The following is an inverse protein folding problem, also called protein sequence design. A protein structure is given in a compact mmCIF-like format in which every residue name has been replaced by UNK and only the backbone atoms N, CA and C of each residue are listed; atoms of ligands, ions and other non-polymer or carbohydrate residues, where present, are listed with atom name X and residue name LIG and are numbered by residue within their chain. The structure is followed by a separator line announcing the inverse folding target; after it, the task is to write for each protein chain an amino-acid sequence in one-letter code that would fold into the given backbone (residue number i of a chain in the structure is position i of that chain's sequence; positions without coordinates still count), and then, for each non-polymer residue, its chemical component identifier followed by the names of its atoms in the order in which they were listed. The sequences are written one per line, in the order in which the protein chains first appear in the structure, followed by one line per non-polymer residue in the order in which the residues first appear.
data_IF_996650266724
#
_entry.id   IF_996650266724
#
_cell.length_a   1.000
_cell.length_b   1.000
_cell.length_c   1.000
_cell.angle_alpha   90.00
_cell.angle_beta   90.00
_cell.angle_gamma   90.00
#
_symmetry.space_group_name_H-M   'P 1'
#
loop_
_entity.id
_entity.type
_entity.pdbx_description
1 polymer ?
#
# COMPACT_ATOMS: atom_id res chain seq x y z
N UNK A 1 26.60 15.38 30.32
CA UNK A 1 27.31 14.87 29.59
C UNK A 1 26.48 13.34 28.76
N UNK A 2 25.99 12.88 29.10
CA UNK A 2 25.06 11.82 28.52
C UNK A 2 23.89 12.70 27.93
N UNK A 3 23.02 13.59 28.20
CA UNK A 3 22.14 14.07 27.61
C UNK A 3 22.23 14.81 26.21
N UNK A 4 23.73 15.03 26.02
CA UNK A 4 24.15 15.59 24.50
C UNK A 4 24.96 14.44 23.61
N UNK A 5 24.77 13.22 23.97
CA UNK A 5 25.12 12.08 23.51
C UNK A 5 24.05 11.64 22.84
N UNK A 6 23.18 10.78 23.97
CA UNK A 6 22.05 10.61 23.28
C UNK A 6 21.30 11.83 21.98
N UNK A 7 21.58 12.65 22.42
CA UNK A 7 20.84 14.12 21.66
C UNK A 7 21.63 14.03 19.94
N UNK A 8 22.90 13.76 19.92
CA UNK A 8 23.58 13.53 19.00
C UNK A 8 23.38 12.11 17.93
N UNK A 9 23.24 10.97 18.82
CA UNK A 9 22.61 9.73 18.32
C UNK A 9 21.67 9.15 17.52
N UNK A 10 20.58 10.20 18.25
CA UNK A 10 19.08 11.02 17.81
C UNK A 10 19.09 11.80 16.44
N UNK A 11 20.36 12.57 16.53
CA UNK A 11 20.32 13.13 15.31
C UNK A 11 20.88 12.50 14.13
N UNK A 12 21.71 11.68 14.44
CA UNK A 12 22.80 10.92 13.45
C UNK A 12 21.70 9.98 12.46
N UNK A 13 20.79 9.50 13.84
CA UNK A 13 19.83 8.15 13.09
C UNK A 13 18.69 8.69 12.41
N UNK A 14 18.09 9.89 12.78
CA UNK A 14 17.31 11.01 11.92
C UNK A 14 17.58 11.23 10.83
N UNK A 15 18.80 11.53 10.56
CA UNK A 15 19.69 12.14 9.40
C UNK A 15 20.12 10.70 7.93
N UNK A 16 20.59 9.48 8.90
CA UNK A 16 20.54 8.28 8.16
C UNK A 16 19.31 7.37 7.56
N UNK A 17 18.20 7.63 8.55
CA UNK A 17 16.90 7.38 7.79
C UNK A 17 16.34 8.01 6.95
N UNK A 18 16.37 9.60 6.85
CA UNK A 18 16.34 10.28 5.74
C UNK A 18 16.73 9.92 4.46
N UNK A 19 18.12 9.66 4.58
CA UNK A 19 19.00 9.12 3.80
C UNK A 19 18.62 7.68 2.89
N UNK A 20 18.21 6.99 3.49
CA UNK A 20 17.67 5.60 3.09
C UNK A 20 16.18 5.63 2.72
N UNK A 21 15.10 6.30 3.41
CA UNK A 21 13.83 6.63 2.86
C UNK A 21 14.02 7.29 1.11
N UNK A 22 14.93 8.38 0.80
CA UNK A 22 15.02 8.45 -0.36
C UNK A 22 15.50 7.88 -0.93
N UNK A 23 16.51 6.94 -1.20
CA UNK A 23 16.95 5.51 -2.25
C UNK A 23 16.08 4.94 -1.99
N UNK A 24 14.74 4.75 -1.28
CA UNK A 24 13.91 3.38 -1.01
C UNK A 24 12.72 4.08 -1.94
N UNK A 25 12.42 5.67 -1.86
CA UNK A 25 11.67 5.98 -2.53
C UNK A 25 11.75 5.95 -4.55
N UNK A 26 13.17 6.32 -4.57
CA UNK A 26 14.18 6.53 -6.04
C UNK A 26 14.18 5.16 -6.47
N UNK A 27 14.27 3.68 -5.59
CA UNK A 27 14.03 2.67 -5.96
C UNK A 27 12.77 1.65 -7.05
N UNK A 28 11.99 2.62 -6.18
CA UNK A 28 10.67 2.57 -6.40
C UNK A 28 10.25 3.15 -7.57
N UNK A 29 10.33 4.35 -7.52
CA UNK A 29 10.20 5.54 -8.58
C UNK A 29 10.63 4.05 -10.15
N UNK A 30 11.73 4.43 -10.22
CA UNK A 30 12.87 3.77 -10.75
C UNK A 30 11.69 2.18 -11.55
N UNK A 31 11.34 1.38 -10.82
CA UNK A 31 10.90 0.25 -11.27
C UNK A 31 9.51 0.47 -11.55
N UNK A 32 8.97 1.23 -11.24
CA UNK A 32 7.66 1.77 -11.51
C UNK A 32 7.46 2.57 -13.09
N UNK A 33 8.35 3.07 -13.45
CA UNK A 33 8.70 3.57 -14.99
C UNK A 33 9.06 2.08 -15.81
N UNK A 34 9.88 1.10 -15.01
CA UNK A 34 10.56 -0.13 -15.92
C UNK A 34 9.54 -1.16 -16.28
N UNK A 35 8.23 -1.10 -15.32
CA UNK A 35 6.78 -1.83 -15.75
C UNK A 35 6.24 -1.37 -16.61
N UNK A 36 6.29 0.28 -17.14
CA UNK A 36 5.35 0.69 -17.71
C UNK A 36 5.54 -0.13 -19.21
N UNK A 37 4.58 -0.73 -19.84
CA UNK A 37 4.66 -1.74 -20.96
C UNK A 37 4.65 -0.50 -22.08
N UNK A 38 6.57 -0.21 -23.20
CA UNK A 38 6.59 0.44 -23.68
C UNK A 38 5.30 0.20 -24.98
N UNK A 39 4.05 1.08 -25.05
CA UNK A 39 3.20 0.95 -25.81
C UNK A 39 3.61 0.74 -27.36
N UNK A 40 3.79 -0.62 -27.78
CA UNK A 40 3.60 -0.72 -29.02
C UNK A 40 2.42 -1.31 -29.55
N UNK A 41 1.73 -0.21 -30.16
CA UNK A 41 0.33 -0.19 -31.58
C UNK A 41 0.48 -1.84 -32.47
N UNK A 42 -0.80 -2.61 -32.54
CA UNK A 42 -1.06 -3.39 -33.12
C UNK A 42 -0.68 -4.69 -32.98
N UNK A 43 -1.33 -6.28 -32.85
CA UNK A 43 -2.47 -6.42 -33.60
C UNK A 43 -3.33 -7.25 -32.47
N UNK A 44 -4.88 -7.64 -32.93
CA UNK A 44 -6.00 -7.86 -32.28
C UNK A 44 -6.15 -9.07 -31.45
N UNK A 45 -7.00 -9.21 -30.92
CA UNK A 45 -7.99 -10.60 -30.52
C UNK A 45 -7.28 -11.33 -29.46
N UNK A 46 -6.70 -11.92 -29.36
CA UNK A 46 -5.88 -13.06 -28.55
C UNK A 46 -5.28 -12.32 -26.95
N UNK A 47 -4.14 -11.53 -27.64
CA UNK A 47 -3.44 -10.41 -26.99
C UNK A 47 -4.25 -9.58 -26.09
N UNK A 48 -5.58 -8.70 -26.36
CA UNK A 48 -6.10 -8.13 -25.63
C UNK A 48 -6.72 -8.86 -24.65
N UNK A 49 -7.43 -10.09 -24.45
CA UNK A 49 -7.86 -10.82 -23.12
C UNK A 49 -6.72 -11.18 -22.30
N UNK A 50 -5.68 -10.95 -22.68
CA UNK A 50 -4.34 -11.03 -22.09
C UNK A 50 -3.81 -10.45 -20.96
N UNK A 51 -3.81 -8.99 -22.15
CA UNK A 51 -3.62 -7.90 -21.71
C UNK A 51 -4.69 -7.19 -20.05
N UNK A 52 -5.97 -7.91 -19.96
CA UNK A 52 -7.07 -7.09 -19.99
C UNK A 52 -6.92 -7.90 -18.48
N UNK A 53 -7.04 -9.21 -18.91
CA UNK A 53 -6.72 -9.68 -16.88
C UNK A 53 -5.64 -9.74 -16.88
N UNK A 54 -4.32 -9.59 -16.90
CA UNK A 54 -3.26 -8.70 -16.54
C UNK A 54 -3.35 -7.92 -15.75
N UNK A 55 -3.72 -6.79 -16.49
CA UNK A 55 -4.43 -5.24 -15.81
C UNK A 55 -5.11 -5.33 -14.83
N UNK A 56 -6.58 -6.35 -14.66
CA UNK A 56 -7.58 -6.47 -13.78
C UNK A 56 -6.51 -7.32 -12.50
N UNK A 57 -5.79 -8.08 -12.94
CA UNK A 57 -5.46 -8.62 -11.71
C UNK A 57 -4.45 -8.03 -11.13
N UNK A 58 -3.12 -7.10 -11.92
CA UNK A 58 -2.41 -5.97 -10.59
C UNK A 58 -3.38 -4.78 -10.18
N UNK A 59 -4.46 -4.43 -10.73
CA UNK A 59 -5.32 -3.74 -9.84
C UNK A 59 -5.68 -4.24 -8.45
N UNK A 60 -6.64 -5.60 -8.61
CA UNK A 60 -6.61 -5.69 -7.56
C UNK A 60 -6.24 -6.35 -6.70
N UNK A 61 -4.86 -7.42 -6.65
CA UNK A 61 -3.63 -7.71 -6.16
C UNK A 61 -3.02 -6.31 -5.29
N UNK A 62 -2.68 -5.13 -6.33
CA UNK A 62 -2.39 -3.98 -6.09
C UNK A 62 -2.91 -3.40 -4.48
N UNK A 63 -4.24 -3.30 -5.00
CA UNK A 63 -5.56 -2.45 -4.12
C UNK A 63 -5.45 -3.72 -2.79
N UNK A 64 -5.56 -5.06 -3.06
CA UNK A 64 -5.99 -5.92 -1.43
C UNK A 64 -4.64 -6.18 -0.78
N UNK A 65 -3.26 -6.18 -1.44
CA UNK A 65 -2.02 -6.04 -0.16
C UNK A 65 -2.01 -4.42 0.24
N UNK A 66 -2.54 -3.48 -0.36
CA UNK A 66 -2.94 -2.00 0.49
C UNK A 66 -3.99 -2.34 1.45
N UNK A 67 -4.96 -2.78 1.47
CA UNK A 67 -6.01 -3.15 1.80
C UNK A 67 -5.41 -3.79 3.60
N UNK A 68 -4.80 -5.02 3.22
CA UNK A 68 -4.53 -5.85 4.02
C UNK A 68 -2.83 -5.39 4.97
N UNK A 69 -2.36 -4.43 4.71
CA UNK A 69 -1.45 -3.50 5.11
C UNK A 69 -2.24 -2.67 6.27
N UNK A 70 -3.20 -1.62 5.73
CA UNK A 70 -3.84 -1.48 6.51
C UNK A 70 -4.44 -1.95 7.91
N UNK A 71 -5.47 -2.73 7.32
CA UNK A 71 -6.32 -3.68 8.41
C UNK A 71 -5.15 -4.07 9.25
N UNK A 72 -3.95 -4.93 8.99
CA UNK A 72 -3.09 -5.29 9.86
C UNK A 72 -2.68 -3.90 10.92
N UNK A 73 -2.32 -2.81 10.18
CA UNK A 73 -1.82 -1.67 11.18
C UNK A 73 -3.24 -1.70 12.24
N UNK A 74 -4.11 -1.03 11.84
CA UNK A 74 -5.50 -0.62 12.11
C UNK A 74 -5.82 -1.77 13.39
N UNK A 75 -6.05 -2.98 13.20
CA UNK A 75 -6.59 -3.96 13.94
C UNK A 75 -5.58 -4.12 15.16
N UNK A 76 -4.21 -3.87 15.18
CA UNK A 76 -3.68 -4.25 16.31
C UNK A 76 -3.04 -3.03 16.95
N UNK A 77 -3.93 -1.67 16.74
CA UNK A 77 -4.19 -0.17 17.41
C UNK A 77 -4.50 -0.70 18.26
N UNK A 78 -5.93 -1.01 17.14
CA UNK A 78 -7.34 -1.13 17.68
C UNK A 78 -7.64 -1.76 19.03
N UNK A 79 -7.40 -3.21 18.77
CA UNK A 79 -7.33 -4.20 19.64
C UNK A 79 -6.39 -3.81 21.08
N UNK A 80 -5.20 -2.81 21.06
CA UNK A 80 -4.52 -2.48 22.16
C UNK A 80 -5.06 -0.90 22.67
N UNK A 81 -6.36 -0.41 22.27
CA UNK A 81 -6.43 0.58 22.34
C UNK A 81 -7.80 0.12 23.29
N UNK A 82 -8.44 -0.66 22.76
CA UNK A 82 -9.70 -1.43 23.30
C UNK A 82 -9.56 -2.14 24.32
N UNK A 83 -8.47 -2.54 24.86
CA UNK A 83 -7.76 -2.99 26.03
C UNK A 83 -7.79 -2.46 26.92
N UNK A 84 -6.93 -1.07 27.00
CA UNK A 84 -7.22 0.03 27.84
C UNK A 84 -8.68 0.85 28.06
N UNK A 85 -9.42 1.00 27.11
CA UNK A 85 -10.53 1.85 26.80
C UNK A 85 -11.38 1.15 25.81
N UNK A 86 -12.23 -0.05 26.50
CA UNK A 86 -13.17 -0.32 26.21
C UNK A 86 -14.38 0.12 25.16
N UNK A 87 -14.42 1.86 26.14
CA UNK A 87 -15.79 2.27 24.83
C UNK A 87 -14.70 3.11 23.38
N UNK A 88 -13.62 2.67 22.83
CA UNK A 88 -13.58 2.83 21.71
C UNK A 88 -13.19 1.77 20.55
N UNK A 89 -14.11 0.52 21.58
CA UNK A 89 -13.52 -0.42 20.75
C UNK A 89 -14.30 -0.74 19.44
N UNK A 90 -15.70 -0.13 18.97
CA UNK A 90 -16.55 -0.43 18.29
C UNK A 90 -15.96 0.71 17.35
N UNK A 91 -14.91 2.01 17.41
CA UNK A 91 -14.81 2.71 16.56
C UNK A 91 -13.24 2.15 16.06
N UNK A 92 -12.48 1.59 16.73
CA UNK A 92 -11.23 0.99 16.74
C UNK A 92 -12.12 -0.12 15.04
N UNK A 93 -13.17 -0.88 15.02
CA UNK A 93 -13.26 -1.92 14.59
C UNK A 93 -14.42 -0.92 12.83
N UNK A 94 -14.50 -0.41 13.19
CA UNK A 94 -14.86 0.81 12.34
C UNK A 94 -13.23 1.11 11.15
N UNK A 95 -12.49 1.50 11.83
CA UNK A 95 -11.62 2.06 11.63
C UNK A 95 -10.92 0.89 10.57
N UNK A 96 -10.53 -0.03 11.25
CA UNK A 96 -9.89 -1.62 10.61
C UNK A 96 -11.04 -1.92 9.64
N UNK A 97 -12.18 -1.93 9.62
CA UNK A 97 -13.11 -2.08 7.96
C UNK A 97 -12.73 -1.21 7.26
N UNK A 98 -12.61 0.26 7.34
CA UNK A 98 -12.24 1.05 6.50
C UNK A 98 -11.09 0.58 5.58
N UNK A 99 -10.63 -0.03 6.26
CA UNK A 99 -9.07 -0.64 5.30
C UNK A 99 -9.78 -1.47 4.03
N UNK A 100 -10.87 -2.47 4.50
CA UNK A 100 -11.68 -3.10 3.67
C UNK A 100 -12.43 -2.52 2.31
N UNK A 101 -12.72 -1.02 2.09
CA UNK A 101 -13.11 -0.58 1.16
C UNK A 101 -12.05 -0.64 0.19
N UNK A 102 -10.72 -0.24 0.52
CA UNK A 102 -10.02 -0.72 -0.24
C UNK A 102 -9.83 -1.66 -1.57
N UNK A 103 -10.03 -2.58 -1.24
CA UNK A 103 -10.52 -4.34 -1.44
C UNK A 103 -11.58 -4.15 -2.14
N UNK A 104 -12.60 -3.67 -1.96
CA UNK A 104 -13.81 -3.60 -2.83
C UNK A 104 -13.51 -2.36 -3.91
N UNK A 105 -12.94 -1.34 -3.75
CA UNK A 105 -13.33 -0.50 -4.87
C UNK A 105 -11.72 -1.07 -5.93
N UNK A 106 -11.08 -2.23 -5.48
CA UNK A 106 -10.00 -3.00 -6.31
C UNK A 106 -10.83 -3.91 -6.85
N UNK A 107 -11.57 -4.81 -6.37
CA UNK A 107 -12.36 -5.67 -7.72
C UNK A 107 -13.59 -4.63 -7.81
N UNK A 108 -13.95 -3.99 -7.77
CA UNK A 108 -14.97 -2.94 -8.84
C UNK A 108 -13.90 -2.65 -9.97
N UNK A 109 -12.69 -1.69 -9.91
CA UNK A 109 -11.99 -1.36 -11.19
C UNK A 109 -11.90 -2.61 -11.50
N UNK A 110 -11.45 -4.07 -11.56
CA UNK A 110 -10.73 -5.25 -11.84
C UNK A 110 -12.00 -5.54 -13.41
N UNK A 111 -13.33 -5.62 -12.48
CA UNK A 111 -14.32 -5.79 -13.31
C UNK A 111 -14.45 -4.86 -14.30
N UNK A 112 -14.62 -3.49 -13.86
CA UNK A 112 -14.78 -2.87 -14.99
C UNK A 112 -13.55 -2.77 -16.26
N UNK A 113 -12.29 -3.21 -15.90
CA UNK A 113 -10.80 -3.82 -17.20
C UNK A 113 -11.35 -4.26 -17.04
N UNK A 114 -11.79 -5.55 -17.23
CA UNK A 114 -12.83 -6.78 -17.48
C UNK A 114 -13.94 -6.99 -18.37
N UNK A 115 -14.98 -5.63 -18.28
CA UNK A 115 -16.39 -5.52 -19.10
C UNK A 115 -16.11 -4.69 -19.84
N UNK A 116 -14.75 -3.42 -19.66
CA UNK A 116 -14.29 -2.77 -21.02
C UNK A 116 -14.12 -3.37 -22.06
#
# INVERSE_FOLDING_TARGET
MYVYIELYVIILESYMIRDRLMIMCLNIAILLIMLSPAVYAAEADTNALVSKVFAAAIAFGVAVAAAGFTISKAGSAGLAASAERPEVRTVAIIIAAFGEALAIYGIAIAFFILSA
#
